data_IF_842515538698
#
_entry.id   IF_842515538698
#
_cell.length_a   1.000
_cell.length_b   1.000
_cell.length_c   1.000
_cell.angle_alpha   90.00
_cell.angle_beta   90.00
_cell.angle_gamma   90.00
#
_symmetry.space_group_name_H-M   'P 1'
#
loop_
_entity.id
_entity.type
_entity.pdbx_description
1 polymer ?
#
# COMPACT_ATOMS: atom_id res chain seq x y z
N UNK A 1 6.99 -51.24 7.43
CA UNK A 1 6.28 -50.29 8.67
C UNK A 1 5.46 -48.93 8.07
N UNK A 2 4.67 -49.41 7.29
CA UNK A 2 4.05 -48.19 6.49
C UNK A 2 3.20 -46.35 7.13
N UNK A 3 4.25 -45.79 6.84
CA UNK A 3 3.95 -44.53 7.68
C UNK A 3 2.85 -43.77 6.79
N UNK A 4 1.58 -43.52 7.51
CA UNK A 4 0.43 -43.31 7.52
C UNK A 4 0.69 -41.65 6.75
N UNK A 5 0.50 -41.09 5.52
CA UNK A 5 -0.16 -39.83 4.73
C UNK A 5 -0.99 -39.29 5.45
N UNK A 6 -0.61 -38.31 6.23
CA UNK A 6 -1.85 -37.81 7.04
C UNK A 6 -2.37 -36.13 5.85
N UNK A 7 -3.43 -36.36 5.02
CA UNK A 7 -4.25 -35.48 4.71
C UNK A 7 -3.40 -34.14 4.57
N UNK A 8 -3.20 -33.44 3.90
CA UNK A 8 -2.52 -32.19 3.43
C UNK A 8 -3.96 -31.13 3.27
N UNK A 9 -4.45 -30.72 4.29
CA UNK A 9 -5.26 -29.58 4.57
C UNK A 9 -4.82 -28.74 3.46
N UNK A 10 -4.46 -28.16 2.63
CA UNK A 10 -5.09 -26.43 1.99
C UNK A 10 -5.17 -25.75 2.46
N UNK A 11 -4.08 -24.90 3.45
CA UNK A 11 -4.46 -24.33 4.42
C UNK A 11 -4.87 -22.83 3.39
N UNK A 12 -5.92 -23.20 2.56
CA UNK A 12 -6.47 -21.60 2.29
C UNK A 12 -6.40 -20.11 3.24
N UNK A 13 -4.94 -19.66 3.39
CA UNK A 13 -4.81 -18.57 4.20
C UNK A 13 -6.08 -17.36 4.24
N UNK A 14 -7.28 -17.31 5.10
CA UNK A 14 -8.47 -16.61 5.34
C UNK A 14 -7.24 -15.34 5.32
N UNK A 15 -7.56 -14.19 3.94
CA UNK A 15 -7.03 -12.82 4.15
C UNK A 15 -7.12 -12.24 5.76
N UNK A 16 -5.90 -12.28 6.32
CA UNK A 16 -6.40 -11.43 7.59
C UNK A 16 -7.28 -9.78 7.71
N UNK A 17 -8.29 -9.73 8.35
CA UNK A 17 -8.50 -9.02 8.59
C UNK A 17 -8.12 -7.37 9.11
N UNK A 18 -6.72 -7.84 8.83
CA UNK A 18 -5.65 -6.60 9.31
C UNK A 18 -5.09 -6.35 8.41
N UNK A 19 -5.64 -5.38 7.78
CA UNK A 19 -5.14 -4.40 7.02
C UNK A 19 -4.88 -4.61 5.43
N UNK A 20 -6.04 -4.49 4.82
CA UNK A 20 -6.09 -4.23 3.52
C UNK A 20 -6.04 -2.73 3.75
N UNK A 21 -5.16 -2.27 3.45
CA UNK A 21 -4.99 -1.05 3.35
C UNK A 21 -6.10 -0.54 1.86
N UNK A 22 -7.00 0.31 2.53
CA UNK A 22 -8.18 0.32 1.57
C UNK A 22 -7.51 1.26 0.37
N UNK A 23 -7.51 0.35 -0.69
CA UNK A 23 -6.97 0.94 -2.17
C UNK A 23 -7.98 1.92 -2.30
N UNK A 24 -7.48 2.96 -2.28
CA UNK A 24 -8.41 4.38 -1.74
C UNK A 24 -9.46 4.30 -2.87
N UNK A 25 -10.24 3.69 -2.60
CA UNK A 25 -11.33 3.00 -4.00
C UNK A 25 -11.92 3.98 -4.92
N UNK A 26 -12.31 4.92 -3.61
CA UNK A 26 -12.70 6.45 -4.58
C UNK A 26 -11.87 7.30 -5.23
N UNK A 27 -10.26 7.30 -4.66
CA UNK A 27 -9.72 7.78 -4.98
C UNK A 27 -8.76 9.26 -4.78
N UNK A 28 -9.23 9.76 -3.78
CA UNK A 28 -9.40 11.02 -3.27
C UNK A 28 -8.07 11.47 -3.05
N UNK A 29 -6.94 10.90 -2.92
CA UNK A 29 -5.87 11.39 -2.83
C UNK A 29 -4.95 11.18 -3.91
N UNK A 30 -5.56 10.33 -4.96
CA UNK A 30 -4.78 10.24 -6.29
C UNK A 30 -4.31 11.38 -7.22
N UNK A 31 -4.83 12.51 -6.88
CA UNK A 31 -4.01 14.04 -7.37
C UNK A 31 -2.86 14.62 -6.73
N UNK A 32 -3.23 13.85 -5.46
CA UNK A 32 -1.94 14.54 -4.35
C UNK A 32 -0.54 13.62 -4.60
N UNK A 33 -0.68 12.26 -4.52
CA UNK A 33 -0.21 10.92 -4.96
C UNK A 33 0.53 11.37 -6.02
N UNK A 34 -0.12 11.60 -7.43
CA UNK A 34 0.79 11.85 -8.65
C UNK A 34 1.40 13.25 -8.91
N UNK A 35 0.90 14.21 -7.97
CA UNK A 35 1.59 15.18 -7.45
C UNK A 35 2.94 14.85 -7.06
N UNK A 36 3.29 13.90 -5.95
CA UNK A 36 4.41 13.18 -5.10
C UNK A 36 5.44 12.48 -5.95
N UNK A 37 4.81 11.75 -7.00
CA UNK A 37 5.60 10.54 -7.82
C UNK A 37 6.21 11.33 -8.71
N UNK A 38 5.48 12.93 -9.04
CA UNK A 38 6.22 13.59 -10.21
C UNK A 38 7.43 14.21 -9.51
N UNK A 39 7.09 14.57 -8.18
CA UNK A 39 8.53 15.00 -7.53
C UNK A 39 9.41 14.63 -7.70
N UNK A 40 9.49 12.99 -7.03
CA UNK A 40 10.37 12.01 -6.92
C UNK A 40 11.09 11.57 -8.17
N UNK A 41 10.15 11.78 -9.28
CA UNK A 41 11.02 11.33 -10.81
C UNK A 41 11.87 12.46 -11.28
N UNK A 42 11.32 13.85 -10.65
CA UNK A 42 12.05 14.96 -11.07
C UNK A 42 13.19 15.07 -10.70
N UNK A 43 13.43 14.52 -8.61
CA UNK A 43 14.43 15.13 -7.77
C UNK A 43 14.92 13.67 -7.97
N UNK A 44 15.21 12.72 -8.81
CA UNK A 44 16.07 11.73 -8.25
C UNK A 44 15.67 10.39 -7.48
N UNK A 45 14.61 10.68 -6.77
CA UNK A 45 13.56 10.15 -5.66
C UNK A 45 14.07 10.69 -4.33
N UNK A 46 14.52 11.75 -4.25
CA UNK A 46 15.36 12.71 -2.85
C UNK A 46 13.84 13.22 -2.57
N UNK A 47 13.42 12.29 -1.19
CA UNK A 47 11.96 12.60 -0.62
C UNK A 47 12.32 13.93 0.29
N UNK A 48 13.78 14.53 0.38
CA UNK A 48 13.70 15.87 1.06
C UNK A 48 13.41 17.11 0.23
N UNK A 49 13.22 17.03 -0.96
CA UNK A 49 12.72 17.58 -1.93
C UNK A 49 11.49 17.82 -2.24
N UNK A 50 10.67 16.41 -1.89
CA UNK A 50 9.38 16.60 -1.86
C UNK A 50 8.26 16.08 -1.08
N UNK A 51 9.02 16.82 0.61
CA UNK A 51 8.77 17.25 1.83
C UNK A 51 7.05 17.94 1.64
N UNK A 52 6.76 19.32 0.97
CA UNK A 52 5.36 19.73 0.37
C UNK A 52 4.56 18.79 -0.03
N UNK A 53 4.79 18.04 -1.39
CA UNK A 53 4.17 17.31 -1.47
C UNK A 53 3.66 16.19 -0.45
N UNK A 54 4.80 15.55 -0.30
CA UNK A 54 4.52 14.60 0.64
C UNK A 54 3.63 14.66 1.84
N UNK A 55 3.56 16.46 2.57
CA UNK A 55 3.07 16.76 3.47
C UNK A 55 1.39 16.38 3.26
N UNK A 56 1.10 17.57 1.65
CA UNK A 56 0.06 17.60 0.80
C UNK A 56 -0.85 15.87 0.50
N UNK A 57 -0.10 15.25 0.16
CA UNK A 57 -0.69 13.89 0.27
C UNK A 57 -0.85 13.31 1.92
N UNK A 58 -0.17 13.22 2.61
CA UNK A 58 -0.27 12.64 3.79
C UNK A 58 -1.55 13.53 4.61
N UNK A 59 -1.79 14.59 4.17
CA UNK A 59 -2.70 16.12 5.36
C UNK A 59 -3.83 15.59 4.95
N UNK A 60 -4.32 14.79 3.60
CA UNK A 60 -6.16 14.52 3.29
C UNK A 60 -6.36 13.73 4.40
N UNK A 61 -7.21 14.40 5.64
CA UNK A 61 -7.87 13.25 6.44
C UNK A 61 -9.38 12.72 5.49
N UNK A 62 -9.51 11.72 5.76
CA UNK A 62 -10.01 10.54 4.91
C UNK A 62 -9.12 9.38 4.18
N UNK A 63 -9.08 8.33 4.75
CA UNK A 63 -9.80 7.17 5.89
C UNK A 63 -9.67 7.54 7.18
#
# INVERSE_FOLDING_TARGET
>A
MSTMTFGQKSFTPTPPDKGSFPLDHEGHCKKEMLRYMLCMRANRNDNSSCRLQTKAYLRLPNG
#
